data_IF_442698063579
#
_entry.id   IF_442698063579
#
_cell.length_a   1.000
_cell.length_b   1.000
_cell.length_c   1.000
_cell.angle_alpha   90.00
_cell.angle_beta   90.00
_cell.angle_gamma   90.00
#
_symmetry.space_group_name_H-M   'P 1'
#
loop_
_entity.id
_entity.type
_entity.pdbx_description
1 polymer ?
#
# COMPACT_ATOMS: atom_id res chain seq x y z
N UNK A 1 -8.07 14.33 7.95
CA UNK A 1 -8.07 12.95 7.19
C UNK A 1 -6.69 12.32 7.63
N UNK A 2 -6.18 10.98 7.94
CA UNK A 2 -5.20 10.57 8.29
C UNK A 2 -4.57 9.92 7.12
N UNK A 3 -4.35 10.42 6.39
CA UNK A 3 -3.77 10.50 5.06
C UNK A 3 -4.32 11.37 3.48
N UNK A 4 -3.42 11.27 2.44
CA UNK A 4 -4.06 11.36 1.11
C UNK A 4 -4.39 10.74 0.47
N UNK A 5 -5.36 11.74 -0.09
CA UNK A 5 -6.20 10.21 -1.40
C UNK A 5 -6.05 10.82 -2.57
N UNK A 6 -5.51 9.94 -3.70
CA UNK A 6 -6.16 10.27 -4.91
C UNK A 6 -7.21 9.32 -5.72
N UNK A 7 -7.68 10.09 -6.89
CA UNK A 7 -9.03 8.69 -7.06
C UNK A 7 -8.91 8.86 -8.60
N UNK A 8 -8.53 7.59 -9.25
CA UNK A 8 -8.23 7.40 -10.64
C UNK A 8 -9.18 7.61 -11.85
N UNK A 9 -10.67 7.51 -11.68
CA UNK A 9 -11.65 8.35 -12.53
C UNK A 9 -12.73 8.46 -11.55
N UNK A 10 -12.47 9.65 -10.56
CA UNK A 10 -13.36 9.75 -9.58
C UNK A 10 -13.40 8.99 -8.13
N UNK A 11 -14.13 9.47 -7.31
CA UNK A 11 -14.97 8.71 -6.07
C UNK A 11 -15.53 7.20 -6.36
N UNK A 12 -14.53 6.18 -6.51
CA UNK A 12 -15.32 4.99 -6.14
C UNK A 12 -16.51 5.07 -5.41
N UNK A 13 -18.01 3.88 -5.80
CA UNK A 13 -18.79 4.03 -5.14
C UNK A 13 -18.77 3.20 -3.85
N UNK A 14 -19.54 3.30 -2.55
CA UNK A 14 -19.14 2.90 -1.62
C UNK A 14 -19.41 1.37 -1.56
N UNK A 15 -19.19 0.38 -0.60
CA UNK A 15 -19.71 -0.82 -0.53
C UNK A 15 -18.04 -1.51 -0.42
N UNK A 16 -18.22 -3.03 -1.12
CA UNK A 16 -17.19 -3.93 -0.93
C UNK A 16 -16.10 -3.15 -1.54
N UNK A 17 -14.46 -3.39 -0.85
CA UNK A 17 -13.55 -3.26 -1.38
C UNK A 17 -12.37 -3.80 -0.57
N UNK A 18 -11.45 -4.12 -1.58
CA UNK A 18 -9.86 -5.06 -1.44
C UNK A 18 -8.67 -4.12 -1.12
N UNK A 19 -8.04 -3.69 0.28
CA UNK A 19 -6.89 -3.21 0.31
C UNK A 19 -5.98 -3.86 -0.52
N UNK A 20 -4.68 -2.89 -0.87
CA UNK A 20 -3.72 -4.23 -1.56
C UNK A 20 -2.56 -2.88 -0.99
N UNK A 21 -1.55 -3.68 -0.62
CA UNK A 21 0.12 -2.74 -0.36
C UNK A 21 0.29 -2.56 -1.61
N UNK A 22 1.41 -1.78 -1.98
CA UNK A 22 2.34 -1.05 -2.30
C UNK A 22 4.00 -2.14 -2.73
N UNK A 23 4.13 -1.87 -1.65
CA UNK A 23 6.00 -2.66 -1.61
C UNK A 23 6.21 -3.72 -1.12
N UNK A 24 6.63 -4.03 -1.95
CA UNK A 24 6.87 -6.23 -1.69
C UNK A 24 5.27 -7.08 -1.89
N UNK A 25 4.48 -6.08 -2.59
CA UNK A 25 3.06 -6.93 -3.04
C UNK A 25 3.32 -6.44 -4.47
N UNK A 26 3.18 -5.44 -4.85
CA UNK A 26 3.22 -5.02 -6.14
C UNK A 26 4.48 -4.56 -7.22
N UNK A 27 5.28 -3.59 -6.14
CA UNK A 27 6.53 -3.16 -5.87
C UNK A 27 7.50 -3.77 -5.56
N UNK A 28 8.76 -4.24 -6.13
CA UNK A 28 9.77 -5.47 -5.49
C UNK A 28 11.02 -3.93 -4.88
N UNK A 29 10.39 -3.72 -3.51
CA UNK A 29 10.89 -2.93 -2.68
C UNK A 29 12.33 -3.40 -2.64
N UNK A 30 13.21 -4.35 -2.39
CA UNK A 30 13.74 -5.59 -1.72
C UNK A 30 15.54 -4.63 -2.62
N UNK A 31 15.04 -3.86 -3.19
CA UNK A 31 16.63 -3.42 -3.44
C UNK A 31 16.96 -2.04 -3.14
N UNK A 32 15.87 -1.65 -2.56
CA UNK A 32 16.08 -0.10 -1.54
C UNK A 32 16.24 -0.17 0.03
N UNK A 33 16.06 -1.45 0.36
CA UNK A 33 16.00 -2.37 2.25
C UNK A 33 17.38 -1.61 2.69
N UNK A 34 18.63 -1.60 1.19
CA UNK A 34 19.70 -1.19 2.45
C UNK A 34 19.78 0.30 2.55
N UNK A 35 18.83 1.30 2.32
CA UNK A 35 18.56 2.22 2.89
C UNK A 35 18.21 2.86 4.21
N UNK A 36 17.51 1.35 4.75
CA UNK A 36 17.22 0.98 6.13
C UNK A 36 17.92 0.84 7.09
N UNK A 37 19.22 0.14 6.32
CA UNK A 37 20.10 -0.80 7.48
C UNK A 37 20.34 0.36 8.17
N UNK A 38 21.07 -0.46 9.51
CA UNK A 38 21.80 0.01 10.38
C UNK A 38 20.78 1.40 11.39
N UNK A 39 22.02 1.99 12.42
CA UNK A 39 20.71 2.84 13.48
C UNK A 39 20.26 3.90 12.93
N UNK A 40 20.42 4.65 11.41
CA UNK A 40 20.18 5.80 11.36
C UNK A 40 19.44 5.02 10.21
N UNK A 41 18.02 5.45 9.54
CA UNK A 41 17.32 5.05 8.25
C UNK A 41 17.67 6.19 7.40
N UNK A 42 17.74 5.97 6.38
CA UNK A 42 17.59 7.13 5.19
C UNK A 42 16.54 6.92 4.60
N UNK A 43 15.59 7.14 5.22
CA UNK A 43 13.74 7.56 4.67
C UNK A 43 13.73 7.74 3.34
N UNK A 44 14.62 8.98 3.11
CA UNK A 44 14.50 9.97 1.91
C UNK A 44 14.82 9.40 0.70
N UNK A 45 16.25 8.67 0.88
CA UNK A 45 16.59 7.77 -0.19
C UNK A 45 15.74 6.26 -0.67
N UNK A 46 15.32 5.81 0.39
CA UNK A 46 14.47 4.84 0.53
C UNK A 46 13.55 4.91 -0.34
N UNK A 47 12.47 6.39 -0.25
CA UNK A 47 11.30 6.70 -0.69
C UNK A 47 11.66 7.21 -2.40
N UNK A 48 12.70 7.69 -2.63
CA UNK A 48 13.31 8.79 -3.87
C UNK A 48 13.47 7.22 -4.40
N UNK A 49 14.11 6.60 -4.45
CA UNK A 49 14.30 4.96 -5.08
C UNK A 49 13.71 4.03 -5.55
N UNK A 50 12.24 4.35 -5.14
CA UNK A 50 11.36 3.38 -5.41
C UNK A 50 10.34 3.59 -7.03
N UNK A 51 11.00 4.77 -7.89
CA UNK A 51 10.74 5.04 -9.12
C UNK A 51 11.57 3.85 -10.19
N UNK A 52 12.57 2.95 -9.56
CA UNK A 52 13.04 2.06 -10.29
C UNK A 52 12.78 0.59 -9.72
N UNK A 53 11.77 0.21 -9.01
CA UNK A 53 11.59 -0.40 -8.34
C UNK A 53 11.03 -1.95 -9.30
N UNK A 54 11.56 -2.72 -9.46
CA UNK A 54 10.77 -3.78 -10.72
C UNK A 54 9.31 -4.27 -9.90
N UNK A 55 8.38 -4.46 -11.21
CA UNK A 55 7.16 -5.00 -10.71
C UNK A 55 7.08 -6.23 -10.25
N UNK A 56 6.54 -6.73 -9.41
CA UNK A 56 6.24 -8.42 -9.22
C UNK A 56 5.20 -8.99 -9.96
N UNK A 57 5.31 -9.27 -10.89
CA UNK A 57 4.53 -9.47 -12.13
C UNK A 57 3.42 -11.20 -11.61
N UNK A 58 3.85 -11.88 -10.63
CA UNK A 58 2.77 -12.62 -10.30
C UNK A 58 1.80 -12.20 -9.32
N UNK A 59 2.04 -11.66 -8.61
CA UNK A 59 1.44 -10.77 -7.11
C UNK A 59 0.63 -9.81 -7.82
N UNK A 60 0.78 -8.96 -9.15
CA UNK A 60 0.30 -8.29 -10.07
C UNK A 60 -1.51 -9.24 -10.11
N UNK A 61 -0.88 -9.98 -11.42
CA UNK A 61 -1.50 -11.27 -11.90
C UNK A 61 -2.60 -11.95 -10.75
N UNK A 62 -1.98 -11.74 -9.74
CA UNK A 62 -2.89 -12.31 -8.32
C UNK A 62 -4.22 -11.68 -8.14
N UNK A 63 -3.42 -10.18 -7.77
CA UNK A 63 -4.35 -9.41 -7.22
C UNK A 63 -5.41 -8.74 -7.98
N UNK A 64 -4.99 -8.73 -9.21
CA UNK A 64 -6.00 -8.47 -10.90
C UNK A 64 -7.03 -9.78 -10.23
N UNK A 65 -6.72 -11.04 -10.57
CA UNK A 65 -7.77 -12.12 -10.80
C UNK A 65 -9.01 -12.27 -9.33
N UNK A 66 -7.78 -11.70 -7.97
CA UNK A 66 -8.59 -11.36 -6.91
C UNK A 66 -9.53 -10.33 -6.93
N UNK A 67 -9.25 -9.46 -7.55
CA UNK A 67 -10.45 -8.17 -7.58
C UNK A 67 -10.76 -7.83 -8.49
N UNK A 68 -11.03 -8.61 -9.69
CA UNK A 68 -12.13 -8.35 -11.36
C UNK A 68 -13.52 -7.90 -10.88
N UNK A 69 -14.16 -8.16 -9.86
CA UNK A 69 -15.60 -7.49 -9.23
C UNK A 69 -15.36 -6.56 -8.28
N UNK A 70 -14.18 -5.99 -7.49
CA UNK A 70 -14.33 -5.42 -6.23
C UNK A 70 -13.37 -4.07 -6.38
N UNK A 71 -13.98 -2.89 -5.74
CA UNK A 71 -13.17 -1.66 -5.71
C UNK A 71 -11.65 -2.14 -5.16
N UNK A 72 -10.63 -1.58 -5.70
CA UNK A 72 -9.50 -1.68 -5.15
C UNK A 72 -8.73 -0.59 -4.60
N UNK A 73 -8.41 -0.20 -3.82
CA UNK A 73 -8.29 0.41 -2.64
C UNK A 73 -6.02 0.11 -2.38
N UNK A 74 -5.51 0.89 -2.99
CA UNK A 74 -4.22 0.91 -2.91
C UNK A 74 -4.15 1.50 -1.36
N UNK A 75 -3.61 1.02 -0.46
CA UNK A 75 -2.94 1.54 0.75
C UNK A 75 -1.21 1.29 1.08
N UNK A 76 -0.44 2.70 1.11
CA UNK A 76 0.08 2.53 1.01
C UNK A 76 1.27 3.72 2.23
N UNK A 77 2.63 3.33 2.88
CA UNK A 77 3.15 3.83 3.61
C UNK A 77 3.80 4.73 3.07
N UNK A 78 4.13 4.60 1.88
CA UNK A 78 5.24 6.07 1.18
C UNK A 78 4.26 7.13 1.75
N UNK A 79 5.03 8.15 1.65
CA UNK A 79 4.70 9.66 2.14
C UNK A 79 3.83 10.11 0.54
N UNK A 80 3.25 11.17 0.92
CA UNK A 80 1.90 11.72 -0.55
C UNK A 80 3.20 12.73 -0.93
N UNK A 81 4.70 12.88 -0.70
CA UNK A 81 5.60 13.64 -1.76
C UNK A 81 5.53 13.02 -2.54
N UNK A 82 6.06 11.09 -2.60
CA UNK A 82 5.94 10.23 -3.51
C UNK A 82 5.15 9.65 -4.79
N UNK A 83 3.59 10.52 -4.36
CA UNK A 83 2.71 10.84 -5.08
C UNK A 83 2.60 10.46 -6.78
N UNK A 84 2.88 11.32 -7.13
CA UNK A 84 3.77 11.49 -8.54
C UNK A 84 4.69 10.37 -9.15
N UNK A 85 5.79 10.03 -8.21
CA UNK A 85 6.62 8.88 -8.71
C UNK A 85 5.73 7.56 -8.73
N UNK A 86 4.68 6.96 -7.73
CA UNK A 86 3.96 6.11 -7.27
C UNK A 86 3.05 5.86 -8.14
N UNK A 87 1.70 7.27 -9.04
CA UNK A 87 1.09 7.30 -9.42
C UNK A 87 1.83 6.54 -11.50
N UNK A 88 3.16 7.42 -11.63
CA UNK A 88 3.67 6.96 -12.97
C UNK A 88 4.42 5.58 -12.89
N UNK A 89 4.41 5.28 -11.52
CA UNK A 89 4.88 3.88 -11.54
C UNK A 89 3.54 2.92 -11.92
N UNK A 90 2.94 2.88 -11.18
CA UNK A 90 1.46 2.18 -11.40
C UNK A 90 1.07 2.39 -13.06
N UNK A 91 0.86 3.72 -13.37
CA UNK A 91 0.59 3.54 -14.67
C UNK A 91 1.58 2.89 -15.99
N UNK A 92 2.97 2.52 -15.83
CA UNK A 92 4.10 2.00 -16.61
C UNK A 92 4.07 0.64 -16.64
N UNK A 93 3.25 0.52 -15.27
CA UNK A 93 3.83 -1.33 -15.02
C UNK A 93 1.96 -1.72 -15.50
N UNK A 94 1.09 -1.19 -15.86
CA UNK A 94 -0.22 -1.47 -15.73
C UNK A 94 -0.86 -1.73 -14.80
N UNK A 95 -0.64 -1.45 -13.31
CA UNK A 95 -1.69 -1.92 -12.33
C UNK A 95 -3.00 -1.52 -12.60
N UNK A 96 -3.76 -2.24 -12.15
CA UNK A 96 -5.62 -1.81 -11.72
C UNK A 96 -5.69 -1.40 -10.27
N UNK A 97 -6.44 -0.33 -10.24
CA UNK A 97 -6.30 0.45 -8.93
C UNK A 97 -7.86 1.62 -9.08
N UNK A 98 -8.42 2.19 -8.46
CA UNK A 98 -9.34 3.14 -8.12
C UNK A 98 -8.91 4.33 -7.32
N UNK A 99 -8.71 4.14 -6.28
CA UNK A 99 -8.55 4.58 -4.91
C UNK A 99 -7.10 4.57 -4.67
N UNK A 100 -6.00 5.53 -4.53
CA UNK A 100 -4.58 5.23 -3.58
C UNK A 100 -4.89 6.27 -2.82
N UNK A 101 -4.67 5.08 -1.31
CA UNK A 101 -4.40 6.11 0.11
C UNK A 101 -2.83 6.31 0.53
N UNK A 102 -2.65 7.55 0.64
CA UNK A 102 -0.95 7.30 1.20
C UNK A 102 -1.07 8.20 2.50
N UNK A 103 0.10 8.07 3.21
CA UNK A 103 0.76 8.85 3.93
C UNK A 103 0.88 10.32 4.17
N UNK A 104 0.41 10.99 5.12
CA UNK A 104 0.81 12.29 5.06
C UNK A 104 1.92 12.91 5.06
N UNK A 105 2.86 13.48 4.30
CA UNK A 105 3.93 14.29 3.88
C UNK A 105 4.62 14.31 5.10
N UNK A 106 4.46 14.94 6.48
CA UNK A 106 5.07 15.07 7.87
C UNK A 106 4.18 13.99 8.81
N UNK A 107 3.69 12.90 8.53
CA UNK A 107 3.71 11.91 9.38
C UNK A 107 4.90 11.18 9.60
N UNK A 108 4.80 10.61 11.34
CA UNK A 108 6.44 9.82 11.30
C UNK A 108 5.99 8.65 11.89
N UNK A 109 4.53 8.07 11.78
CA UNK A 109 3.28 7.26 12.53
C UNK A 109 4.66 5.76 11.90
N UNK A 110 4.65 4.65 12.43
CA UNK A 110 5.01 3.49 12.10
C UNK A 110 3.73 2.79 10.93
N UNK A 111 4.25 2.32 10.41
CA UNK A 111 3.13 1.95 8.81
C UNK A 111 1.96 1.36 9.69
N UNK A 112 1.70 0.39 10.43
CA UNK A 112 0.76 0.18 11.25
C UNK A 112 -0.39 1.18 11.41
N UNK A 113 0.45 2.21 12.31
CA UNK A 113 -0.54 3.23 12.89
C UNK A 113 -1.13 3.97 11.32
N UNK A 114 -0.47 4.48 10.48
CA UNK A 114 -0.71 5.47 9.39
C UNK A 114 -1.88 4.69 8.70
N UNK A 115 -1.36 3.22 8.34
CA UNK A 115 -2.66 2.14 7.70
C UNK A 115 -4.00 1.74 8.74
N UNK A 116 -3.74 1.68 10.19
CA UNK A 116 -4.47 1.43 10.64
C UNK A 116 -5.73 2.84 10.86
N UNK A 117 -5.38 4.02 10.73
CA UNK A 117 -5.86 5.35 10.73
C UNK A 117 -6.36 5.58 9.44
N UNK A 118 -6.12 5.69 8.41
CA UNK A 118 -6.73 5.45 6.94
C UNK A 118 -7.79 4.39 6.83
N UNK A 119 -7.51 3.21 7.25
CA UNK A 119 -9.07 2.13 7.41
C UNK A 119 -9.89 2.69 7.75
N UNK A 120 -9.50 3.44 9.26
CA UNK A 120 -10.73 3.76 10.05
C UNK A 120 -11.61 5.02 9.53
N UNK A 121 -10.46 5.71 8.57
CA UNK A 121 -11.57 6.78 7.86
C UNK A 121 -12.31 6.42 6.51
N UNK A 122 -11.64 5.27 5.69
CA UNK A 122 -12.12 4.60 4.75
C UNK A 122 -13.42 3.83 5.27
N UNK A 123 -13.81 3.71 6.10
CA UNK A 123 -14.90 2.72 6.74
C UNK A 123 -15.78 3.82 7.04
N UNK A 124 -15.00 4.84 7.90
CA UNK A 124 -15.92 5.94 8.05
C UNK A 124 -17.22 6.80 6.97
N UNK A 125 -16.53 6.31 5.49
CA UNK A 125 -16.79 6.96 4.38
C UNK A 125 -17.66 6.12 3.65
N UNK A 126 -18.41 4.78 4.34
CA UNK A 126 -18.72 4.19 3.40
C UNK A 126 -18.41 3.23 2.83
N UNK A 127 -16.86 2.88 2.46
CA UNK A 127 -15.84 1.75 1.99
C UNK A 127 -16.00 0.29 3.14
N UNK A 128 -16.47 -0.36 2.60
CA UNK A 128 -16.37 -1.85 3.64
C UNK A 128 -15.40 -2.61 3.03
N UNK A 129 -13.93 -2.68 3.75
CA UNK A 129 -13.05 -3.42 3.86
C UNK A 129 -13.34 -4.68 3.53
N UNK A 130 -13.24 -5.88 3.14
CA UNK A 130 -13.65 -7.18 3.27
C UNK A 130 -11.96 -8.53 3.15
N UNK A 131 -11.49 -7.95 2.59
CA UNK A 131 -9.92 -8.13 2.60
C UNK A 131 -8.85 -7.38 2.65
N UNK A 132 -7.25 -7.39 3.16
CA UNK A 132 -6.34 -7.27 3.03
C UNK A 132 -5.23 -7.68 2.27
N UNK A 133 -4.54 -7.06 1.37
CA UNK A 133 -3.15 -8.00 1.10
C UNK A 133 -1.95 -6.99 1.45
N UNK A 134 -0.80 -7.71 2.14
CA UNK A 134 0.25 -7.06 2.49
C UNK A 134 1.19 -7.95 2.92
N UNK A 135 2.37 -7.31 2.80
CA UNK A 135 3.78 -7.70 3.11
C UNK A 135 4.30 -8.17 4.40
N UNK A 136 4.32 -6.91 5.26
CA UNK A 136 4.57 -6.41 6.44
C UNK A 136 3.77 -7.54 7.53
N UNK A 137 4.49 -7.99 8.60
CA UNK A 137 4.08 -8.62 9.58
C UNK A 137 3.18 -7.86 10.66
N UNK A 138 3.48 -7.12 10.80
CA UNK A 138 2.90 -5.69 11.19
C UNK A 138 1.52 -5.54 11.14
N UNK A 139 1.62 -4.73 9.70
CA UNK A 139 0.53 -4.24 8.89
C UNK A 139 -0.52 -5.56 9.17
N UNK A 140 0.14 -6.98 8.68
CA UNK A 140 -0.49 -7.96 9.04
C UNK A 140 -1.59 -8.38 10.39
N UNK A 141 -0.80 -8.28 11.69
CA UNK A 141 -1.10 -8.10 13.26
C UNK A 141 -2.23 -7.08 13.03
N UNK A 142 -2.00 -5.76 12.71
CA UNK A 142 -2.47 -4.40 12.47
C UNK A 142 -4.38 -4.94 11.98
N UNK A 143 -3.94 -5.18 11.17
CA UNK A 143 -5.54 -5.40 10.27
C UNK A 143 -6.28 -6.76 10.73
N UNK A 144 -5.57 -7.67 11.55
CA UNK A 144 -6.33 -8.59 11.98
C UNK A 144 -7.16 -8.23 13.12
N UNK A 145 -6.34 -7.61 14.05
CA UNK A 145 -6.95 -6.57 14.96
C UNK A 145 -7.87 -6.29 14.73
N UNK A 146 -8.20 -5.15 13.81
CA UNK A 146 -9.17 -4.72 13.03
C UNK A 146 -10.42 -5.18 12.27
N UNK A 147 -9.57 -6.96 12.59
CA UNK A 147 -11.06 -7.99 12.28
C UNK A 147 -11.21 -7.90 10.69
N UNK A 148 -9.94 -7.23 9.75
CA UNK A 148 -9.97 -7.53 8.48
C UNK A 148 -8.83 -8.33 8.13
N UNK A 149 -9.64 -9.63 7.31
CA UNK A 149 -9.23 -10.74 6.75
C UNK A 149 -8.27 -10.50 6.23
N UNK A 150 -6.94 -11.00 6.15
CA UNK A 150 -5.22 -10.44 5.40
C UNK A 150 -4.72 -11.82 5.13
N UNK A 151 -4.36 -11.53 4.00
CA UNK A 151 -3.23 -12.23 3.15
C UNK A 151 -2.00 -11.71 2.68
N UNK A 152 -1.03 -12.51 3.92
CA UNK A 152 0.03 -12.28 4.33
C UNK A 152 0.70 -12.66 2.52
N UNK A 153 1.87 -11.47 2.00
CA UNK A 153 2.68 -12.08 1.06
C UNK A 153 4.05 -11.88 1.41
N UNK A 154 5.01 -13.06 1.25
CA UNK A 154 6.37 -12.84 1.63
C UNK A 154 7.24 -12.41 0.51
N UNK A 155 7.42 -10.70 1.21
CA UNK A 155 8.31 -9.94 0.04
C UNK A 155 9.79 -10.59 0.42
N UNK A 156 10.02 -11.29 1.61
CA UNK A 156 11.41 -11.29 1.62
C UNK A 156 12.47 -10.72 2.42
N UNK A 157 12.09 -9.47 2.61
CA UNK A 157 13.04 -8.27 3.27
C UNK A 157 12.21 -8.20 4.84
N UNK A 158 11.11 -8.72 5.16
CA UNK A 158 11.61 -8.85 6.60
C UNK A 158 11.94 -9.81 7.35
N UNK A 159 12.83 -11.16 6.87
CA UNK A 159 12.63 -12.18 7.54
C UNK A 159 14.84 -12.02 7.69
N UNK A 160 15.17 -11.04 7.21
CA UNK A 160 16.82 -10.67 7.36
C UNK A 160 17.06 -10.33 8.56
#
# INVERSE_FOLDING_TARGET
MSGVRFEREGRPPEGSVVIVDVDGVLSDASGRQHFLDGPTKDWWAFFEASVDDPPIPEAIRLVERLTEDHTVILLTARPSGSADTTLEWLGRHGVNWDLLAMRNQNDHGSSPEVKRAILTDLRSDGYEPVLAIDDDPGNLVMYRSEGLLTVYVHSGYYDA
#
